data_IF_041149946934
#
_entry.id   IF_041149946934
#
_cell.length_a   1.000
_cell.length_b   1.000
_cell.length_c   1.000
_cell.angle_alpha   90.00
_cell.angle_beta   90.00
_cell.angle_gamma   90.00
#
_symmetry.space_group_name_H-M   'P 1'
#
loop_
_entity.id
_entity.type
_entity.pdbx_description
1 polymer ?
#
# COMPACT_ATOMS: atom_id res chain seq x y z
N UNK A 1 -11.39 -27.55 -68.35
CA UNK A 1 -11.06 -27.46 -67.09
C UNK A 1 -11.81 -27.75 -65.95
N UNK A 2 -12.48 -28.51 -65.55
CA UNK A 2 -13.45 -28.75 -63.72
C UNK A 2 -12.91 -28.34 -62.81
N UNK A 3 -13.14 -27.43 -62.29
CA UNK A 3 -12.40 -26.70 -61.11
C UNK A 3 -13.23 -27.65 -59.60
N UNK A 4 -11.87 -28.54 -59.15
CA UNK A 4 -12.06 -29.34 -58.20
C UNK A 4 -12.59 -28.58 -57.11
N UNK A 5 -13.66 -29.06 -56.26
CA UNK A 5 -14.31 -28.47 -55.33
C UNK A 5 -13.61 -28.70 -54.24
N UNK A 6 -12.91 -29.02 -53.89
CA UNK A 6 -12.14 -29.70 -52.75
C UNK A 6 -10.62 -28.74 -52.33
N UNK A 7 -10.35 -27.94 -53.02
CA UNK A 7 -9.06 -27.39 -53.05
C UNK A 7 -8.90 -26.20 -51.31
N UNK A 8 -10.00 -25.76 -50.84
CA UNK A 8 -9.98 -25.31 -49.77
C UNK A 8 -10.93 -26.11 -48.76
N UNK A 9 -10.22 -26.86 -47.78
CA UNK A 9 -10.31 -27.55 -46.74
C UNK A 9 -11.83 -27.61 -46.14
N UNK A 10 -13.00 -27.74 -46.55
CA UNK A 10 -14.46 -27.96 -45.68
C UNK A 10 -14.08 -27.82 -44.18
N UNK A 11 -14.36 -27.82 -43.51
CA UNK A 11 -14.79 -27.03 -41.97
C UNK A 11 -16.01 -28.62 -41.86
N UNK A 12 -15.43 -29.52 -40.61
CA UNK A 12 -16.34 -30.37 -40.31
C UNK A 12 -17.46 -29.86 -39.87
N UNK A 13 -18.82 -30.58 -40.06
CA UNK A 13 -20.14 -29.97 -39.71
C UNK A 13 -20.26 -30.85 -37.78
N UNK A 14 -21.02 -29.73 -36.98
CA UNK A 14 -20.42 -30.10 -35.75
C UNK A 14 -21.97 -30.76 -35.54
N UNK A 15 -21.63 -31.77 -34.85
CA UNK A 15 -22.66 -33.05 -34.51
C UNK A 15 -22.51 -32.38 -32.65
N UNK A 16 -24.52 -32.31 -32.94
CA UNK A 16 -24.96 -32.08 -31.52
C UNK A 16 -24.62 -33.25 -30.39
N UNK A 17 -24.09 -33.02 -29.60
CA UNK A 17 -23.87 -34.04 -27.87
C UNK A 17 -25.28 -34.08 -27.81
N UNK A 18 -25.77 -35.08 -27.76
CA UNK A 18 -27.22 -35.39 -26.78
C UNK A 18 -26.11 -35.70 -25.58
N UNK A 19 -26.75 -34.84 -24.47
CA UNK A 19 -26.84 -34.86 -23.21
C UNK A 19 -27.32 -35.83 -22.66
N UNK A 20 -27.02 -37.22 -21.97
CA UNK A 20 -27.39 -37.92 -20.65
C UNK A 20 -28.12 -37.09 -19.62
N UNK A 21 -29.56 -36.78 -19.22
CA UNK A 21 -29.99 -36.60 -18.23
C UNK A 21 -29.88 -37.25 -16.99
N UNK A 22 -28.71 -36.83 -16.04
CA UNK A 22 -28.60 -37.54 -14.70
C UNK A 22 -27.70 -36.00 -14.01
N UNK A 23 -28.37 -35.11 -13.82
CA UNK A 23 -28.17 -34.48 -12.20
C UNK A 23 -29.74 -34.05 -11.62
N UNK A 24 -29.96 -33.84 -10.67
CA UNK A 24 -30.81 -33.40 -9.82
C UNK A 24 -30.83 -32.04 -9.90
N UNK A 25 -30.04 -31.26 -10.15
CA UNK A 25 -29.81 -30.22 -10.39
C UNK A 25 -30.94 -29.11 -11.87
N UNK A 26 -30.93 -30.39 -12.71
CA UNK A 26 -31.39 -29.61 -13.95
C UNK A 26 -33.28 -30.57 -13.65
N UNK A 27 -33.60 -30.95 -12.55
CA UNK A 27 -34.90 -31.18 -12.77
C UNK A 27 -35.60 -30.05 -12.08
N UNK A 28 -34.99 -29.41 -11.05
CA UNK A 28 -35.23 -27.87 -10.07
C UNK A 28 -35.00 -26.93 -11.08
N UNK A 29 -34.01 -26.65 -11.69
CA UNK A 29 -33.92 -25.85 -12.87
C UNK A 29 -35.54 -25.70 -14.17
N UNK A 30 -35.57 -27.17 -14.31
CA UNK A 30 -37.06 -27.16 -15.17
C UNK A 30 -38.46 -27.46 -14.17
N UNK A 31 -38.01 -27.52 -13.05
CA UNK A 31 -39.46 -27.32 -12.44
C UNK A 31 -40.09 -25.82 -12.15
N UNK A 32 -38.58 -25.21 -11.24
CA UNK A 32 -38.89 -23.80 -11.78
C UNK A 32 -39.06 -22.54 -12.64
N UNK A 33 -38.69 -23.12 -13.55
CA UNK A 33 -39.20 -22.64 -15.19
C UNK A 33 -40.24 -22.95 -15.56
N UNK A 34 -40.54 -23.97 -15.16
CA UNK A 34 -42.55 -24.49 -15.19
C UNK A 34 -43.34 -23.23 -13.90
N UNK A 35 -42.70 -23.33 -12.80
CA UNK A 35 -43.13 -22.30 -11.98
C UNK A 35 -43.78 -21.03 -12.53
N UNK A 36 -42.23 -20.79 -13.62
CA UNK A 36 -42.39 -19.12 -13.89
C UNK A 36 -42.85 -18.87 -15.06
N UNK A 37 -43.79 -20.02 -15.56
CA UNK A 37 -44.65 -19.87 -16.83
C UNK A 37 -45.75 -20.24 -16.67
N UNK A 38 -46.62 -20.36 -15.47
CA UNK A 38 -47.94 -20.92 -15.23
C UNK A 38 -48.43 -19.56 -14.48
N UNK A 39 -47.81 -18.31 -14.47
CA UNK A 39 -48.60 -16.85 -14.17
C UNK A 39 -48.78 -16.43 -15.47
N UNK A 40 -50.46 -16.70 -15.95
CA UNK A 40 -50.85 -16.31 -16.97
C UNK A 40 -51.72 -15.09 -16.47
N UNK A 41 -51.90 -13.87 -17.70
CA UNK A 41 -52.33 -13.23 -18.39
C UNK A 41 -52.50 -11.78 -17.75
N UNK A 42 -52.04 -10.60 -18.21
CA UNK A 42 -52.92 -9.22 -18.04
C UNK A 42 -51.85 -7.94 -18.28
N UNK A 43 -52.24 -7.13 -19.54
CA UNK A 43 -51.54 -5.75 -19.43
C UNK A 43 -50.42 -5.06 -19.07
N UNK A 44 -49.62 -4.42 -19.51
CA UNK A 44 -50.10 -4.18 -20.89
C UNK A 44 -48.30 -3.65 -21.50
N UNK A 45 -48.28 -3.41 -22.54
CA UNK A 45 -47.38 -3.10 -23.80
C UNK A 45 -46.44 -1.44 -23.24
N UNK A 46 -45.38 -1.47 -22.68
CA UNK A 46 -44.54 -0.53 -23.01
C UNK A 46 -42.93 -1.33 -23.98
N UNK A 47 -43.05 -1.16 -25.11
CA UNK A 47 -41.99 -1.63 -25.96
C UNK A 47 -40.17 -1.22 -25.78
N UNK A 48 -39.67 -2.05 -24.67
CA UNK A 48 -38.61 -2.09 -24.73
C UNK A 48 -37.87 -3.02 -25.29
N UNK A 49 -36.67 -2.80 -26.45
CA UNK A 49 -36.39 -3.80 -27.31
C UNK A 49 -35.43 -4.68 -26.41
N UNK A 50 -35.59 -5.81 -27.05
CA UNK A 50 -35.20 -6.91 -26.66
C UNK A 50 -33.48 -6.88 -26.26
N UNK A 51 -32.75 -7.70 -25.80
CA UNK A 51 -31.43 -7.61 -25.48
C UNK A 51 -30.77 -8.47 -26.07
N UNK A 52 -29.34 -8.10 -27.49
CA UNK A 52 -28.93 -8.82 -28.16
C UNK A 52 -28.02 -9.79 -26.93
N UNK A 53 -27.71 -11.08 -27.67
CA UNK A 53 -26.83 -11.74 -26.73
C UNK A 53 -25.02 -11.00 -26.83
N UNK A 54 -24.65 -10.36 -26.57
CA UNK A 54 -23.44 -9.87 -26.12
C UNK A 54 -22.25 -10.79 -26.26
N UNK A 55 -21.24 -11.19 -27.17
CA UNK A 55 -19.88 -11.45 -27.47
C UNK A 55 -19.41 -11.73 -26.06
N UNK A 56 -19.19 -13.15 -25.64
CA UNK A 56 -18.72 -13.36 -24.73
C UNK A 56 -17.04 -12.81 -25.19
N UNK A 57 -16.68 -11.71 -24.22
CA UNK A 57 -14.98 -11.18 -23.54
C UNK A 57 -14.52 -12.43 -23.26
N UNK A 58 -13.14 -12.53 -23.80
CA UNK A 58 -12.41 -13.35 -23.81
C UNK A 58 -11.70 -13.11 -22.18
N UNK A 59 -11.72 -14.06 -21.21
CA UNK A 59 -10.98 -14.06 -20.21
C UNK A 59 -9.79 -13.04 -20.10
N UNK A 60 -9.71 -11.99 -19.42
CA UNK A 60 -8.53 -11.31 -19.24
C UNK A 60 -7.95 -11.73 -17.66
N UNK A 61 -6.50 -12.84 -18.15
CA UNK A 61 -5.66 -13.70 -16.91
C UNK A 61 -5.41 -12.94 -15.79
N UNK A 62 -5.38 -11.22 -15.77
CA UNK A 62 -4.80 -10.47 -14.64
C UNK A 62 -5.69 -10.71 -13.46
N UNK A 63 -7.57 -11.07 -14.06
CA UNK A 63 -8.35 -10.64 -12.55
C UNK A 63 -8.38 -12.14 -11.62
N UNK A 64 -7.31 -12.33 -11.31
CA UNK A 64 -7.07 -13.71 -10.53
C UNK A 64 -7.33 -13.45 -9.06
N UNK A 65 -8.30 -13.85 -8.46
CA UNK A 65 -8.23 -13.44 -6.85
C UNK A 65 -9.12 -12.21 -6.29
N UNK A 66 -10.41 -11.27 -6.73
CA UNK A 66 -11.54 -11.61 -5.04
C UNK A 66 -12.50 -12.48 -5.45
N UNK A 67 -13.00 -13.46 -4.40
CA UNK A 67 -14.00 -14.45 -4.49
C UNK A 67 -15.08 -13.22 -3.73
N UNK A 68 -16.32 -13.14 -4.79
CA UNK A 68 -17.47 -12.49 -4.06
C UNK A 68 -17.86 -13.37 -2.91
N UNK A 69 -18.17 -12.63 -1.98
CA UNK A 69 -19.36 -13.20 -1.20
C UNK A 69 -21.00 -12.21 -1.85
N UNK A 70 -21.77 -12.84 -3.01
CA UNK A 70 -22.63 -11.48 -3.57
C UNK A 70 -23.73 -13.02 -2.72
N UNK A 71 -24.60 -12.62 -1.95
CA UNK A 71 -25.20 -13.40 -1.26
C UNK A 71 -27.05 -12.63 -1.99
N UNK A 72 -27.63 -13.42 -2.78
CA UNK A 72 -28.97 -13.24 -3.31
C UNK A 72 -30.05 -13.03 -2.14
N UNK A 73 -30.24 -11.67 -2.11
CA UNK A 73 -31.65 -11.72 -1.61
C UNK A 73 -32.42 -10.20 -2.13
N UNK A 74 -33.19 -10.71 -3.38
CA UNK A 74 -34.13 -9.88 -3.80
C UNK A 74 -36.18 -10.31 -2.91
N UNK A 75 -36.05 -9.07 -2.12
CA UNK A 75 -37.57 -8.73 -1.83
C UNK A 75 -37.69 -6.90 -2.21
N UNK A 76 -38.68 -6.48 -2.97
CA UNK A 76 -39.21 -5.50 -2.93
C UNK A 76 -39.91 -4.98 -1.54
N UNK A 77 -39.76 -3.72 -1.62
CA UNK A 77 -40.49 -2.68 -0.70
C UNK A 77 -40.74 -3.37 0.60
N UNK A 78 -41.00 -2.08 1.93
CA UNK A 78 -41.39 -1.20 2.66
C UNK A 78 -40.57 -0.93 3.70
N UNK A 79 -40.40 0.21 4.14
CA UNK A 79 -40.60 0.95 5.46
C UNK A 79 -39.55 1.03 6.09
N UNK A 80 -38.67 1.97 6.51
CA UNK A 80 -38.33 2.54 7.40
C UNK A 80 -37.50 2.20 9.33
N UNK A 81 -36.74 2.55 9.17
CA UNK A 81 -35.92 2.56 10.03
C UNK A 81 -35.61 1.25 11.27
N UNK A 82 -34.35 1.03 10.81
CA UNK A 82 -33.46 0.40 11.82
C UNK A 82 -32.10 0.55 11.81
N UNK A 83 -31.37 1.13 12.24
CA UNK A 83 -29.90 0.85 12.05
C UNK A 83 -29.51 -0.51 13.07
N UNK A 84 -29.17 -1.54 12.30
CA UNK A 84 -28.63 -2.70 13.05
C UNK A 84 -27.35 -2.37 13.22
N UNK A 85 -26.77 -2.54 14.23
CA UNK A 85 -25.73 -2.52 14.55
C UNK A 85 -24.79 -3.40 13.62
N UNK A 86 -23.88 -3.45 12.99
CA UNK A 86 -22.89 -4.58 12.27
C UNK A 86 -22.20 -4.95 13.76
N UNK A 87 -22.20 -6.06 14.15
CA UNK A 87 -21.35 -6.51 15.16
C UNK A 87 -20.59 -6.83 15.02
N UNK A 88 -18.67 -6.03 15.42
CA UNK A 88 -17.60 -6.25 15.24
C UNK A 88 -17.57 -7.88 15.09
N UNK A 89 -16.94 -8.46 14.00
CA UNK A 89 -16.43 -9.81 13.81
C UNK A 89 -16.05 -10.43 15.25
N UNK A 90 -16.84 -11.39 15.88
CA UNK A 90 -16.62 -12.15 17.18
C UNK A 90 -14.83 -12.88 16.56
N UNK A 91 -14.02 -12.34 16.38
CA UNK A 91 -12.52 -13.13 16.53
C UNK A 91 -12.67 -14.08 17.49
N UNK A 92 -12.08 -15.39 16.85
CA UNK A 92 -12.25 -16.65 18.16
C UNK A 92 -13.82 -17.69 17.51
N UNK A 93 -13.97 -17.46 16.39
CA UNK A 93 -14.53 -18.43 15.89
C UNK A 93 -13.91 -19.96 16.03
N UNK A 94 -15.11 -21.00 16.21
CA UNK A 94 -13.76 -22.29 16.07
C UNK A 94 -13.10 -22.88 14.84
N UNK A 95 -13.94 -21.93 13.68
CA UNK A 95 -13.64 -22.31 12.38
C UNK A 95 -12.54 -21.36 12.26
N UNK A 96 -11.84 -20.48 12.52
CA UNK A 96 -10.69 -19.31 12.12
C UNK A 96 -9.59 -19.79 13.17
N UNK A 97 -10.04 -20.80 14.38
CA UNK A 97 -8.83 -21.27 14.72
C UNK A 97 -8.33 -21.98 14.23
N UNK A 98 -9.42 -23.26 13.52
CA UNK A 98 -9.01 -24.80 12.69
C UNK A 98 -8.14 -23.94 11.41
N UNK A 99 -8.64 -22.68 10.98
CA UNK A 99 -7.68 -21.90 9.65
C UNK A 99 -6.43 -21.40 10.08
N UNK A 100 -5.89 -21.05 11.21
CA UNK A 100 -4.81 -20.69 11.45
C UNK A 100 -3.92 -22.16 12.10
N UNK A 101 -4.47 -22.95 12.45
CA UNK A 101 -3.77 -24.19 13.13
C UNK A 101 -3.49 -25.10 11.65
N UNK A 102 -4.35 -24.60 10.31
CA UNK A 102 -4.13 -25.46 8.76
C UNK A 102 -3.03 -24.94 8.48
N UNK A 103 -2.82 -22.89 8.77
CA UNK A 103 -1.71 -21.78 7.86
C UNK A 103 -0.58 -22.26 8.37
N UNK A 104 -0.91 -22.08 10.26
CA UNK A 104 0.53 -23.33 10.72
C UNK A 104 1.21 -23.48 10.14
N UNK A 105 0.33 -25.51 10.16
CA UNK A 105 0.96 -26.69 9.62
C UNK A 105 1.60 -26.46 8.11
N UNK A 106 0.90 -25.67 7.43
CA UNK A 106 1.65 -25.13 6.13
C UNK A 106 2.80 -24.38 6.04
N UNK A 107 3.02 -23.36 6.72
CA UNK A 107 4.26 -22.87 7.29
C UNK A 107 5.04 -23.66 7.56
N UNK A 108 4.69 -24.53 8.73
CA UNK A 108 5.89 -25.60 9.24
C UNK A 108 6.19 -26.54 8.13
N UNK A 109 5.19 -27.06 7.12
CA UNK A 109 5.84 -27.59 6.16
C UNK A 109 6.84 -26.96 5.23
N UNK A 110 6.56 -26.09 5.07
CA UNK A 110 7.29 -24.84 3.61
C UNK A 110 9.00 -24.85 4.30
N UNK A 111 9.10 -24.20 5.92
CA UNK A 111 9.76 -24.15 6.23
C UNK A 111 10.80 -25.41 6.73
N UNK A 112 10.40 -26.41 6.98
CA UNK A 112 10.85 -27.88 6.95
C UNK A 112 11.68 -28.27 5.00
N UNK A 113 10.90 -28.08 4.23
CA UNK A 113 11.12 -27.96 2.75
C UNK A 113 12.08 -27.28 2.45
N UNK A 114 12.48 -25.49 2.96
CA UNK A 114 13.65 -24.55 2.84
C UNK A 114 14.69 -25.32 3.72
N UNK A 115 14.60 -25.18 4.64
CA UNK A 115 15.56 -25.56 5.27
C UNK A 115 15.96 -27.27 4.72
N UNK A 116 15.56 -28.37 4.46
CA UNK A 116 16.44 -29.45 3.66
C UNK A 116 16.56 -28.63 2.55
N UNK A 117 16.26 -27.84 1.42
CA UNK A 117 16.47 -27.43 0.22
C UNK A 117 17.82 -26.73 0.74
N UNK A 118 18.13 -25.86 1.34
CA UNK A 118 19.04 -24.97 2.23
C UNK A 118 20.10 -26.48 2.49
N UNK A 119 19.94 -27.18 3.29
CA UNK A 119 20.67 -28.39 3.30
C UNK A 119 21.62 -29.40 2.38
N UNK A 120 20.88 -28.92 1.07
CA UNK A 120 20.78 -30.10 -0.20
C UNK A 120 20.10 -31.29 0.15
N UNK A 121 19.53 -31.46 1.08
CA UNK A 121 19.07 -32.95 1.45
C UNK A 121 17.49 -33.21 0.62
N UNK A 122 17.08 -31.85 -0.41
CA UNK A 122 15.81 -32.04 -1.11
C UNK A 122 15.76 -32.87 -2.23
N UNK A 123 15.27 -33.82 -2.18
CA UNK A 123 14.98 -34.87 -3.78
C UNK A 123 13.99 -34.71 -4.27
N UNK A 124 13.65 -33.56 -5.45
CA UNK A 124 12.68 -33.36 -6.26
C UNK A 124 11.81 -34.59 -6.37
N UNK A 125 10.54 -34.47 -6.51
CA UNK A 125 9.61 -35.80 -6.71
C UNK A 125 9.45 -35.58 -7.95
N UNK A 126 9.18 -36.63 -8.81
CA UNK A 126 8.95 -36.81 -10.08
C UNK A 126 8.17 -36.26 -10.91
N UNK A 127 7.23 -35.44 -10.29
CA UNK A 127 6.15 -33.89 -10.97
C UNK A 127 6.99 -33.01 -10.95
N UNK A 128 7.65 -32.47 -9.54
CA UNK A 128 8.33 -31.12 -9.30
C UNK A 128 9.62 -30.79 -9.96
N UNK A 129 9.74 -29.47 -10.72
CA UNK A 129 10.91 -29.04 -11.29
C UNK A 129 11.81 -29.01 -10.66
N UNK A 130 12.94 -29.18 -10.93
CA UNK A 130 14.30 -29.10 -9.71
C UNK A 130 14.62 -27.48 -9.25
N UNK A 131 14.97 -27.29 -7.59
CA UNK A 131 15.48 -26.31 -7.61
C UNK A 131 16.18 -25.21 -8.38
N UNK A 132 15.55 -23.81 -8.75
CA UNK A 132 16.34 -23.04 -9.56
C UNK A 132 17.04 -22.74 -9.10
N UNK A 133 17.38 -22.30 -7.36
CA UNK A 133 18.68 -21.94 -6.87
C UNK A 133 18.88 -22.67 -6.28
N UNK A 134 20.69 -22.76 -6.56
CA UNK A 134 21.56 -23.70 -6.22
C UNK A 134 22.33 -23.18 -4.72
N UNK A 135 21.52 -23.41 -3.93
CA UNK A 135 22.22 -22.87 -2.39
C UNK A 135 23.44 -23.19 -2.31
N UNK A 136 24.29 -24.23 -2.76
CA UNK A 136 25.93 -23.75 -2.79
C UNK A 136 26.14 -23.15 -3.15
N UNK A 137 26.02 -22.50 -4.41
CA UNK A 137 26.84 -21.20 -4.65
C UNK A 137 25.90 -19.87 -4.17
N UNK A 138 25.18 -19.46 -3.62
CA UNK A 138 24.55 -18.74 -3.02
C UNK A 138 25.31 -19.22 -1.20
N UNK A 139 25.64 -19.79 -1.25
CA UNK A 139 26.57 -19.99 0.09
C UNK A 139 27.65 -19.80 -0.13
N UNK A 140 28.48 -19.85 -0.92
CA UNK A 140 30.14 -19.68 -1.21
C UNK A 140 29.81 -18.19 -1.68
N UNK A 141 28.86 -17.49 -2.54
CA UNK A 141 28.35 -15.89 -2.55
C UNK A 141 28.84 -15.67 -1.37
N UNK A 142 27.78 -15.83 -0.46
CA UNK A 142 27.68 -15.50 0.76
C UNK A 142 28.90 -15.42 2.04
N UNK A 143 29.70 -16.41 1.42
CA UNK A 143 30.90 -16.33 2.33
C UNK A 143 32.36 -15.44 2.02
N UNK A 144 32.36 -15.61 0.16
CA UNK A 144 33.78 -15.22 -0.37
C UNK A 144 33.22 -13.26 -0.27
N UNK A 145 31.68 -13.27 -0.46
CA UNK A 145 31.22 -11.42 -0.33
C UNK A 145 31.30 -10.78 0.88
N UNK A 146 31.39 -11.70 1.89
CA UNK A 146 31.59 -10.95 3.24
C UNK A 146 32.70 -10.10 3.78
N UNK A 147 33.84 -10.26 3.18
CA UNK A 147 35.16 -9.88 3.32
C UNK A 147 35.05 -8.45 2.86
N UNK A 148 34.37 -7.55 1.47
CA UNK A 148 34.51 -6.69 0.70
C UNK A 148 33.07 -5.77 0.56
N UNK A 149 31.92 -6.36 0.75
CA UNK A 149 30.78 -5.60 1.25
C UNK A 149 30.62 -5.66 2.66
N UNK A 150 30.46 -4.87 3.16
CA UNK A 150 29.91 -4.64 4.66
C UNK A 150 28.69 -3.97 4.32
N UNK A 151 27.77 -4.47 3.88
CA UNK A 151 26.44 -4.49 4.62
C UNK A 151 26.10 -3.62 5.76
N UNK A 152 26.64 -2.16 5.29
CA UNK A 152 26.14 -0.96 6.45
C UNK A 152 24.86 -1.13 6.56
N UNK A 153 24.59 -2.17 7.36
CA UNK A 153 22.89 -2.44 8.13
C UNK A 153 23.84 -2.58 9.61
N UNK A 154 24.71 -2.31 9.79
CA UNK A 154 25.17 -1.93 11.59
C UNK A 154 24.58 -0.65 12.45
N UNK A 155 23.22 -0.71 12.23
CA UNK A 155 22.67 0.02 13.08
C UNK A 155 23.19 0.21 14.36
N UNK A 156 24.71 0.58 14.30
CA UNK A 156 25.55 0.28 15.61
C UNK A 156 24.98 2.03 16.69
N UNK A 157 23.41 1.96 17.34
CA UNK A 157 23.15 2.88 17.57
C UNK A 157 23.84 2.82 19.40
N UNK A 158 24.89 2.84 19.45
CA UNK A 158 25.33 2.66 20.31
C UNK A 158 26.62 3.54 20.72
N UNK A 159 26.82 4.40 20.24
CA UNK A 159 28.41 5.46 20.48
C UNK A 159 27.39 6.95 20.89
N UNK A 160 26.83 7.12 21.37
CA UNK A 160 26.48 8.33 21.79
C UNK A 160 27.19 8.86 22.69
N UNK A 161 28.04 9.69 21.81
CA UNK A 161 29.02 10.82 22.78
C UNK A 161 27.95 12.08 23.21
N UNK A 162 28.33 12.74 24.24
CA UNK A 162 27.65 13.80 24.52
C UNK A 162 27.38 14.80 23.84
N UNK A 163 28.36 14.83 22.24
CA UNK A 163 28.53 16.29 21.33
C UNK A 163 27.10 16.10 19.96
N UNK A 164 26.55 14.42 20.24
CA UNK A 164 25.81 14.26 18.94
C UNK A 164 24.41 14.97 19.39
N UNK A 165 23.88 15.19 20.33
CA UNK A 165 22.97 16.19 20.45
C UNK A 165 22.57 17.48 20.72
N UNK A 166 24.04 18.08 20.42
CA UNK A 166 24.64 19.41 19.98
C UNK A 166 23.55 20.18 18.57
N UNK A 167 22.10 20.63 18.89
CA UNK A 167 21.38 20.83 17.48
C UNK A 167 22.66 22.27 16.87
N UNK A 168 22.93 22.01 15.44
CA UNK A 168 23.54 22.87 14.85
C UNK A 168 22.62 23.13 13.53
N UNK A 169 22.92 24.50 13.44
CA UNK A 169 22.12 25.10 12.35
C UNK A 169 22.63 24.52 10.46
N UNK A 170 22.85 24.18 9.77
CA UNK A 170 22.94 24.08 8.53
C UNK A 170 22.04 24.80 7.42
N UNK A 171 22.55 24.84 6.41
CA UNK A 171 22.03 25.10 4.93
C UNK A 171 21.74 23.94 4.10
N UNK A 172 20.49 23.18 4.14
CA UNK A 172 20.12 22.36 3.21
C UNK A 172 20.36 22.61 1.74
N UNK A 173 20.38 21.40 0.41
CA UNK A 173 20.64 21.85 -0.68
C UNK A 173 20.01 22.83 -1.35
N UNK A 174 18.68 23.03 -0.89
CA UNK A 174 17.56 23.96 -1.48
C UNK A 174 18.09 25.69 -0.81
N UNK A 175 19.27 26.00 -0.09
CA UNK A 175 20.00 27.14 0.37
C UNK A 175 18.53 27.43 1.55
N UNK A 176 17.88 26.37 2.49
CA UNK A 176 17.21 26.74 3.50
C UNK A 176 17.59 26.65 4.80
N UNK A 177 17.79 27.29 5.68
CA UNK A 177 18.47 26.90 6.68
C UNK A 177 17.58 26.25 7.64
N UNK A 178 18.06 25.22 8.05
CA UNK A 178 17.14 23.97 8.78
C UNK A 178 18.53 23.85 10.19
N UNK A 179 17.56 23.52 11.39
CA UNK A 179 18.31 23.02 12.68
C UNK A 179 17.77 21.40 13.00
N UNK A 180 19.25 21.11 12.75
CA UNK A 180 18.94 19.32 13.30
C UNK A 180 20.06 18.89 14.03
N UNK A 181 20.29 17.87 14.85
CA UNK A 181 21.07 17.47 15.25
C UNK A 181 22.31 17.38 14.56
N UNK A 182 23.60 17.45 14.91
CA UNK A 182 24.79 17.23 14.49
C UNK A 182 24.96 15.35 13.62
N UNK A 183 24.60 14.70 14.42
CA UNK A 183 24.66 13.18 13.84
C UNK A 183 23.74 13.10 13.09
N UNK A 184 22.79 13.58 12.69
CA UNK A 184 21.25 13.80 11.71
C UNK A 184 22.33 14.27 10.53
N UNK A 185 23.23 15.48 11.23
CA UNK A 185 23.61 16.43 9.58
C UNK A 185 24.40 15.51 9.29
N UNK A 186 25.40 14.88 9.63
CA UNK A 186 26.25 13.79 9.45
C UNK A 186 26.02 12.54 8.78
N UNK A 187 24.76 12.05 8.86
CA UNK A 187 24.00 10.91 8.51
C UNK A 187 23.46 11.36 7.27
N UNK A 188 23.18 12.51 7.03
CA UNK A 188 22.26 13.05 6.16
C UNK A 188 23.43 13.73 4.36
N UNK A 189 25.02 14.24 5.00
CA UNK A 189 26.09 14.27 3.92
C UNK A 189 26.40 12.86 3.46
N UNK A 190 26.41 11.69 4.34
CA UNK A 190 27.45 10.85 3.98
C UNK A 190 25.75 10.37 2.64
N UNK A 191 24.76 10.14 3.33
CA UNK A 191 24.20 9.53 2.10
C UNK A 191 23.98 10.73 0.64
N UNK A 192 24.50 12.04 1.07
CA UNK A 192 24.68 13.06 -0.05
C UNK A 192 26.04 12.50 -1.02
N UNK A 193 26.86 12.57 -0.36
CA UNK A 193 28.16 12.01 -0.73
C UNK A 193 28.37 10.32 -1.93
N UNK A 194 27.22 9.83 -0.89
CA UNK A 194 27.07 8.23 -1.69
C UNK A 194 25.97 8.36 -2.62
N UNK A 195 24.85 9.36 -2.95
CA UNK A 195 24.41 9.36 -4.17
C UNK A 195 25.54 9.92 -4.90
N UNK A 196 26.04 10.83 -5.04
CA UNK A 196 27.17 11.63 -5.93
C UNK A 196 28.13 10.50 -6.59
N UNK A 197 28.62 9.27 -5.43
CA UNK A 197 29.63 8.90 -6.33
C UNK A 197 28.59 7.41 -6.77
N UNK A 198 27.04 7.31 -6.56
CA UNK A 198 26.77 6.73 -7.07
C UNK A 198 25.75 7.33 -8.81
N UNK A 199 26.01 8.25 -8.81
CA UNK A 199 25.58 9.35 -9.86
C UNK A 199 26.98 9.47 -11.02
N UNK A 200 27.95 9.19 -10.32
CA UNK A 200 28.96 9.42 -10.77
C UNK A 200 29.53 7.96 -11.84
N UNK A 201 29.34 6.98 -10.88
CA UNK A 201 29.59 5.30 -10.94
C UNK A 201 28.59 5.28 -12.48
N UNK A 202 27.14 5.47 -12.65
CA UNK A 202 26.53 5.92 -13.35
C UNK A 202 26.57 5.91 -14.18
N UNK A 203 27.17 7.17 -14.48
CA UNK A 203 27.64 7.97 -15.84
C UNK A 203 28.78 7.50 -16.50
N UNK A 204 29.69 6.86 -15.87
CA UNK A 204 30.62 5.85 -15.93
C UNK A 204 30.55 4.64 -17.08
N UNK A 205 29.32 3.99 -16.30
CA UNK A 205 29.16 2.86 -16.16
C UNK A 205 27.46 2.64 -17.71
N UNK A 206 27.49 3.93 -18.33
CA UNK A 206 26.26 4.35 -18.87
C UNK A 206 26.75 3.96 -20.74
N UNK A 207 26.08 3.20 -20.91
CA UNK A 207 26.62 2.58 -22.54
C UNK A 207 26.01 3.80 -23.77
N UNK A 208 25.73 4.88 -22.78
CA UNK A 208 25.43 6.42 -23.39
C UNK A 208 26.68 6.96 -24.00
N UNK A 209 27.36 7.64 -25.02
CA UNK A 209 28.38 8.55 -25.26
C UNK A 209 28.23 9.96 -23.85
N UNK A 210 29.16 10.08 -23.36
CA UNK A 210 29.25 11.88 -22.58
C UNK A 210 28.19 13.04 -23.94
N UNK A 211 27.58 13.79 -23.19
CA UNK A 211 27.27 14.72 -24.40
C UNK A 211 28.29 15.66 -24.85
N UNK A 212 28.66 16.09 -25.86
CA UNK A 212 29.59 16.76 -26.59
C UNK A 212 29.52 18.41 -25.96
N UNK A 213 30.79 18.27 -25.26
CA UNK A 213 30.91 19.77 -24.83
C UNK A 213 31.14 21.04 -25.21
N UNK A 214 30.97 21.02 -26.88
CA UNK A 214 31.06 21.78 -27.78
C UNK A 214 29.75 21.72 -28.50
N UNK A 215 28.68 22.16 -28.20
CA UNK A 215 27.42 22.02 -29.59
C UNK A 215 27.81 22.89 -30.76
N UNK A 216 27.94 22.56 -31.63
CA UNK A 216 27.96 23.44 -32.50
C UNK A 216 26.11 23.75 -32.95
N UNK A 217 26.12 25.19 -32.50
CA UNK A 217 24.88 25.57 -32.97
C UNK A 217 25.03 26.37 -34.34
N UNK A 218 24.12 25.36 -35.32
CA UNK A 218 23.77 25.80 -36.69
C UNK A 218 22.50 26.87 -36.68
N UNK A 219 22.78 27.67 -37.81
CA UNK A 219 21.53 28.32 -37.72
C UNK A 219 20.21 28.26 -37.43
N UNK A 220 19.31 27.23 -37.64
CA UNK A 220 18.28 26.59 -37.55
C UNK A 220 17.96 26.98 -35.59
N UNK A 221 19.15 26.80 -35.05
CA UNK A 221 19.21 26.28 -33.39
C UNK A 221 19.26 28.31 -32.90
N UNK A 222 17.82 28.35 -32.55
CA UNK A 222 17.78 30.05 -32.10
C UNK A 222 18.55 30.01 -30.80
N UNK A 223 19.57 29.40 -30.01
CA UNK A 223 20.18 29.62 -29.03
C UNK A 223 20.09 30.75 -28.16
N UNK A 224 19.94 32.12 -28.94
CA UNK A 224 19.66 33.28 -28.57
C UNK A 224 18.37 33.99 -28.47
N UNK A 225 17.43 33.20 -28.76
CA UNK A 225 16.12 33.33 -28.36
C UNK A 225 15.92 33.21 -26.93
N UNK A 226 16.63 33.16 -26.48
CA UNK A 226 16.15 33.15 -24.84
C UNK A 226 17.48 33.84 -23.88
N UNK A 227 18.34 34.51 -24.35
CA UNK A 227 19.25 34.88 -24.30
C UNK A 227 18.96 36.33 -24.62
N UNK A 228 18.25 37.22 -23.51
CA UNK A 228 17.81 38.47 -23.83
C UNK A 228 19.16 39.54 -23.73
N UNK A 229 19.20 40.06 -24.86
CA UNK A 229 20.54 41.28 -25.33
C UNK A 229 20.21 42.37 -24.14
N UNK A 230 19.03 42.45 -23.41
CA UNK A 230 18.83 43.46 -22.58
C UNK A 230 18.11 42.95 -21.72
N UNK A 231 18.70 42.43 -20.87
CA UNK A 231 18.89 42.07 -19.23
C UNK A 231 17.27 43.07 -18.36
N UNK A 232 17.36 44.55 -18.99
CA UNK A 232 16.54 45.40 -18.55
C UNK A 232 14.81 45.08 -18.82
N UNK A 233 15.00 44.93 -20.41
CA UNK A 233 13.43 44.65 -21.14
C UNK A 233 12.98 43.36 -20.74
N UNK A 234 13.53 42.34 -20.00
CA UNK A 234 13.22 41.14 -19.31
C UNK A 234 12.73 41.39 -17.62
N UNK A 235 12.74 42.80 -17.07
CA UNK A 235 12.55 42.79 -16.17
C UNK A 235 11.30 44.11 -16.24
N UNK A 236 11.25 44.62 -17.50
CA UNK A 236 9.64 45.61 -17.42
C UNK A 236 8.95 44.66 -17.77
N UNK A 237 9.18 43.23 -18.85
CA UNK A 237 8.12 42.28 -19.41
C UNK A 237 7.89 41.52 -17.80
N UNK A 238 8.31 41.04 -17.01
CA UNK A 238 8.36 40.61 -15.71
C UNK A 238 7.22 41.71 -14.96
N UNK A 239 7.68 43.14 -15.01
CA UNK A 239 6.70 43.77 -13.81
C UNK A 239 5.32 44.04 -14.82
N UNK A 240 5.73 43.46 -15.90
CA UNK A 240 4.30 43.90 -16.67
C UNK A 240 3.13 42.90 -16.76
N UNK A 241 3.75 41.68 -16.32
CA UNK A 241 3.20 40.50 -16.66
C UNK A 241 2.95 40.19 -14.76
N UNK A 242 3.68 40.44 -14.00
CA UNK A 242 3.15 40.32 -12.34
C UNK A 242 2.35 41.71 -12.07
N UNK A 243 1.11 41.66 -12.77
CA UNK A 243 0.41 42.66 -12.14
C UNK A 243 -0.48 42.20 -11.03
N UNK A 244 -0.55 40.43 -10.42
CA UNK A 244 -1.22 39.81 -9.32
C UNK A 244 -0.03 40.77 -8.45
N UNK A 245 -0.85 41.60 -7.93
CA UNK A 245 -0.36 42.19 -6.19
C UNK A 245 0.51 40.73 -5.43
N UNK A 246 1.53 40.90 -5.80
CA UNK A 246 2.41 39.74 -4.85
C UNK A 246 2.68 40.10 -3.37
N UNK A 247 2.54 40.01 -2.25
CA UNK A 247 1.69 38.78 -1.65
C UNK A 247 0.34 38.76 -2.84
N UNK A 248 -0.33 37.10 -3.13
CA UNK A 248 -1.68 37.35 -3.42
C UNK A 248 -2.78 37.82 -2.35
N UNK A 249 -3.87 38.45 -2.16
CA UNK A 249 -5.01 38.46 -1.79
C UNK A 249 -5.17 36.95 -0.86
N UNK A 250 -5.13 37.02 0.40
CA UNK A 250 -5.46 36.27 1.02
C UNK A 250 -6.71 35.29 0.50
N UNK A 251 -6.55 34.77 -0.25
CA UNK A 251 -7.77 34.30 -1.03
C UNK A 251 -7.39 32.55 -0.10
N UNK A 252 -8.60 32.70 0.59
CA UNK A 252 -8.79 30.97 1.51
C UNK A 252 -9.63 30.37 0.53
N UNK A 253 -9.20 28.79 1.06
CA UNK A 253 -10.18 27.57 0.18
C UNK A 253 -11.47 27.79 0.66
N UNK A 254 -12.32 27.79 -0.65
CA UNK A 254 -13.80 27.83 -0.93
C UNK A 254 -14.52 26.40 -1.13
N UNK A 255 -14.90 25.41 -0.32
CA UNK A 255 -15.54 24.39 -0.21
C UNK A 255 -16.25 24.36 -1.52
N UNK A 256 -17.04 25.59 -1.79
CA UNK A 256 -17.98 25.06 -2.84
C UNK A 256 -17.90 25.26 -4.45
N UNK A 257 -16.11 25.57 -4.18
CA UNK A 257 -15.22 25.74 -5.48
C UNK A 257 -14.99 24.36 -5.75
N UNK A 258 -14.72 22.93 -4.95
CA UNK A 258 -14.05 21.75 -5.33
C UNK A 258 -15.40 20.90 -5.98
N UNK A 259 -14.77 20.18 -6.89
CA UNK A 259 -15.69 19.60 -7.20
C UNK A 259 -15.89 17.35 -7.17
N UNK A 260 -14.22 17.55 -5.84
CA UNK A 260 -14.20 16.23 -5.24
C UNK A 260 -15.36 15.94 -4.06
N UNK A 261 -15.40 14.60 -3.77
CA UNK A 261 -15.98 14.44 -2.83
C UNK A 261 -15.48 14.57 -1.53
N UNK A 262 -15.84 15.06 -0.38
CA UNK A 262 -15.71 15.41 0.56
C UNK A 262 -16.06 14.33 1.92
N UNK A 263 -14.77 14.10 2.56
CA UNK A 263 -14.51 12.87 3.01
C UNK A 263 -15.62 13.09 4.55
N UNK A 264 -15.92 12.24 5.81
CA UNK A 264 -16.38 12.43 6.99
C UNK A 264 -15.87 13.45 7.55
N UNK A 265 -17.01 13.78 8.54
CA UNK A 265 -16.02 15.07 9.66
C UNK A 265 -15.28 16.12 8.41
N UNK A 266 -15.56 16.46 7.30
CA UNK A 266 -15.47 18.06 6.46
C UNK A 266 -16.15 18.92 7.37
N UNK A 267 -15.46 20.04 7.65
CA UNK A 267 -16.09 21.38 8.15
C UNK A 267 -15.91 22.60 7.25
N UNK A 268 -16.78 23.05 6.91
CA UNK A 268 -16.98 24.50 5.96
C UNK A 268 -16.69 25.37 7.17
N UNK A 269 -15.23 26.03 6.70
CA UNK A 269 -15.17 27.11 7.98
C UNK A 269 -16.11 28.89 6.75
N UNK A 270 -16.29 29.63 7.22
CA UNK A 270 -16.67 30.78 6.65
C UNK A 270 -16.15 31.69 6.11
N UNK A 271 -16.57 32.59 4.85
CA UNK A 271 -15.94 33.35 4.07
C UNK A 271 -15.65 34.68 4.61
N UNK A 272 -16.54 35.10 6.11
CA UNK A 272 -16.00 36.31 6.84
C UNK A 272 -14.53 35.94 7.58
N UNK A 273 -13.41 36.48 7.51
CA UNK A 273 -12.68 36.44 8.28
C UNK A 273 -12.53 36.33 10.34
N UNK A 274 -13.50 37.20 10.41
CA UNK A 274 -13.88 37.10 11.94
C UNK A 274 -14.27 36.13 12.16
N UNK A 275 -15.36 35.86 11.59
CA UNK A 275 -15.95 34.18 11.75
C UNK A 275 -15.41 33.24 11.77
N UNK A 276 -14.73 32.85 10.70
CA UNK A 276 -13.68 32.30 10.35
C UNK A 276 -12.59 32.13 11.78
N UNK A 277 -12.05 33.42 11.99
CA UNK A 277 -10.73 33.47 13.38
C UNK A 277 -11.63 32.21 14.59
N UNK A 278 -13.05 33.27 14.34
CA UNK A 278 -13.60 32.61 15.68
C UNK A 278 -14.15 30.87 15.58
N UNK A 279 -13.78 30.29 14.95
CA UNK A 279 -14.38 28.95 14.40
C UNK A 279 -13.30 28.50 14.53
N UNK A 280 -11.86 28.63 13.98
CA UNK A 280 -10.19 28.21 14.04
C UNK A 280 -9.82 28.23 15.44
N UNK A 281 -10.49 29.34 16.56
CA UNK A 281 -10.22 29.07 17.78
C UNK A 281 -10.73 28.25 18.71
N UNK A 282 -12.41 28.28 18.41
CA UNK A 282 -12.93 27.14 18.95
C UNK A 282 -12.65 26.02 18.50
N UNK A 283 -12.15 25.41 17.66
CA UNK A 283 -11.25 24.19 17.22
C UNK A 283 -9.94 23.69 17.84
N UNK A 284 -9.72 24.82 17.87
CA UNK A 284 -8.30 24.61 18.74
C UNK A 284 -8.30 24.64 20.09
N UNK A 285 -9.45 25.15 20.77
CA UNK A 285 -9.85 25.19 22.09
C UNK A 285 -10.50 23.27 22.15
N UNK A 286 -11.36 22.72 21.00
CA UNK A 286 -11.74 21.03 21.15
C UNK A 286 -10.06 20.28 21.18
N UNK A 287 -9.43 20.99 20.52
CA UNK A 287 -8.11 20.09 20.32
C UNK A 287 -7.81 19.89 21.57
N UNK A 288 -7.37 21.09 21.84
CA UNK A 288 -6.50 20.89 23.39
C UNK A 288 -7.44 20.45 24.52
N UNK A 289 -8.37 20.26 25.08
CA UNK A 289 -9.15 19.41 25.68
C UNK A 289 -9.22 18.29 25.27
N UNK A 290 -9.25 17.75 24.24
CA UNK A 290 -8.85 16.55 24.26
C UNK A 290 -7.52 15.63 23.79
N UNK A 291 -6.50 16.69 23.64
CA UNK A 291 -5.29 16.48 23.98
C UNK A 291 -4.70 16.13 25.68
N UNK A 292 -5.36 16.59 26.30
CA UNK A 292 -5.65 16.90 27.82
C UNK A 292 -5.72 16.04 27.82
N UNK A 293 -7.25 15.35 27.73
CA UNK A 293 -7.96 14.36 28.26
C UNK A 293 -7.03 12.63 27.41
N UNK A 294 -6.47 12.86 26.21
CA UNK A 294 -5.62 11.57 25.60
C UNK A 294 -4.42 11.95 27.05
N UNK A 295 -3.90 12.75 27.24
CA UNK A 295 -2.68 12.65 28.38
C UNK A 295 -3.01 12.31 29.88
N UNK A 296 -4.12 12.70 30.10
CA UNK A 296 -4.49 11.95 31.75
C UNK A 296 -4.93 10.76 31.04
N UNK A 297 -5.49 9.99 30.42
CA UNK A 297 -5.68 8.61 30.29
C UNK A 297 -4.46 8.03 30.02
N UNK A 298 -3.34 8.72 29.23
CA UNK A 298 -2.11 7.81 29.34
C UNK A 298 -1.11 7.70 30.56
N UNK A 299 -1.56 8.81 31.49
CA UNK A 299 -0.71 8.74 32.89
C UNK A 299 -1.58 8.56 33.87
N UNK A 300 -2.84 7.89 33.44
CA UNK A 300 -3.55 6.59 34.48
C UNK A 300 -3.21 5.47 33.87
N UNK A 301 -3.10 4.92 32.98
CA UNK A 301 -2.60 3.90 32.32
C UNK A 301 -0.94 3.78 32.25
N UNK A 302 -0.32 4.27 32.44
CA UNK A 302 1.26 4.53 32.99
C UNK A 302 1.30 3.95 34.56
N UNK A 303 0.60 5.15 35.08
CA UNK A 303 0.54 4.99 36.50
C UNK A 303 -0.12 3.34 36.98
N UNK A 304 -0.77 2.68 36.33
CA UNK A 304 -1.24 1.65 36.24
C UNK A 304 -0.21 0.41 36.72
N UNK A 305 0.15 1.09 35.03
CA UNK A 305 1.74 0.37 34.49
C UNK A 305 2.63 -0.13 35.37
N UNK A 306 3.46 1.18 36.16
CA UNK A 306 4.27 1.18 37.32
C UNK A 306 3.70 0.42 38.43
N UNK A 307 2.88 0.47 38.98
CA UNK A 307 2.28 -0.16 39.99
C UNK A 307 1.65 -1.75 40.13
N UNK A 308 1.65 -2.28 38.67
CA UNK A 308 1.74 -3.52 38.47
C UNK A 308 2.96 -4.07 38.28
N UNK A 309 4.30 -3.23 37.76
CA UNK A 309 5.37 -3.77 37.66
C UNK A 309 6.28 -3.54 39.13
N UNK A 310 5.80 -3.37 40.16
CA UNK A 310 6.61 -2.95 41.08
C UNK A 310 5.69 -4.06 42.01
N UNK A 311 4.19 -4.37 42.10
CA UNK A 311 4.04 -5.70 42.31
C UNK A 311 4.53 -6.92 41.69
N UNK A 312 5.04 -6.63 40.41
CA UNK A 312 5.31 -8.05 39.80
C UNK A 312 6.84 -8.00 40.39
N UNK A 313 7.71 -7.21 40.97
CA UNK A 313 9.04 -7.18 40.93
C UNK A 313 9.16 -7.64 42.73
N UNK A 314 7.82 -7.22 43.57
CA UNK A 314 7.94 -7.62 44.74
C UNK A 314 7.38 -9.34 44.97
N UNK A 315 6.89 -9.35 44.33
CA UNK A 315 6.50 -11.03 43.93
C UNK A 315 7.52 -11.34 43.78
N UNK A 316 8.51 -11.38 42.59
CA UNK A 316 9.86 -11.99 42.41
C UNK A 316 10.48 -12.12 42.96
N UNK A 317 10.64 -10.81 43.83
CA UNK A 317 11.77 -10.93 45.19
C UNK A 317 11.39 -12.09 46.61
N UNK A 318 9.95 -12.13 46.82
CA UNK A 318 9.35 -12.73 47.60
C UNK A 318 9.70 -14.48 46.99
N UNK A 319 9.22 -14.45 45.89
CA UNK A 319 9.48 -15.89 45.09
C UNK A 319 11.03 -16.19 45.30
N UNK A 320 11.97 -15.37 44.68
CA UNK A 320 13.72 -15.71 44.78
C UNK A 320 14.00 -16.07 46.41
N UNK A 321 13.29 -15.48 47.46
CA UNK A 321 13.92 -15.44 48.82
C UNK A 321 13.13 -17.09 49.23
N UNK A 322 12.17 -17.32 48.67
CA UNK A 322 11.64 -18.90 48.86
C UNK A 322 12.09 -19.64 48.42
N UNK A 323 12.33 -19.56 47.32
CA UNK A 323 13.74 -20.32 46.78
C UNK A 323 14.96 -20.16 46.82
N UNK A 324 15.30 -19.57 47.40
CA UNK A 324 16.81 -19.59 48.41
C UNK A 324 16.77 -20.24 49.89
N UNK A 325 15.59 -19.90 50.55
CA UNK A 325 15.38 -20.59 51.89
C UNK A 325 14.85 -22.36 51.41
N UNK A 326 14.37 -22.74 50.37
CA UNK A 326 14.21 -23.50 49.99
C UNK A 326 15.37 -25.02 49.98
N UNK A 327 16.27 -24.11 49.33
CA UNK A 327 17.29 -24.60 48.94
C UNK A 327 18.67 -24.72 50.10
N UNK A 328 18.52 -23.76 50.93
CA UNK A 328 19.20 -23.91 52.10
C UNK A 328 18.49 -24.81 52.94
N UNK A 329 17.57 -25.12 53.12
CA UNK A 329 16.80 -26.28 53.85
C UNK A 329 17.26 -27.61 53.42
N UNK A 330 17.67 -27.65 52.08
CA UNK A 330 18.01 -28.85 51.85
C UNK A 330 19.59 -29.52 51.64
N UNK A 331 20.16 -28.33 52.33
CA UNK A 331 21.50 -28.81 52.37
C UNK A 331 22.23 -29.66 53.36
#
# INVERSE_FOLDING_TARGET
MPQDANLYGQRPQKRHKREAISSSLDFTAQLTSLLSSSAAPGSTSTTSGRPRPSKQSKGDIFRGASKSNKTTTSSNEKDAKSEKLVLKEVAGTEDETRELERARRKMESKARLYAAMKRGDYVPKENEAAPLVDFDRKWAETTEGKDDYETSSSDDDDAHGSGDEEIVEFEDEFGRTRRTTRAEKERMERRIRRGLLGAEELERMSARPSAPSKLIYGDAIQAMAFAPDDPGKMEELARKRDRSATPPEMKHYDADHEIRTKGVGFYKFSKDEETRAQEMKALEEERLKTEELRKQREEQRAARRREIEQRRKDMGERRAKRQADDFLEGL
#
